data_IF_466002862232
#
_entry.id   IF_466002862232
#
_cell.length_a   1.000
_cell.length_b   1.000
_cell.length_c   1.000
_cell.angle_alpha   90.00
_cell.angle_beta   90.00
_cell.angle_gamma   90.00
#
_symmetry.space_group_name_H-M   'P 1'
#
loop_
_entity.id
_entity.type
_entity.pdbx_description
1 polymer ?
#
# COMPACT_ATOMS: atom_id res chain seq x y z
N UNK A 1 32.74 -49.19 65.01
CA UNK A 1 32.70 -49.84 63.56
C UNK A 1 32.31 -48.94 63.00
N UNK A 2 33.10 -47.73 61.91
CA UNK A 2 32.61 -46.84 61.32
C UNK A 2 32.15 -46.93 59.94
N UNK A 3 31.17 -47.16 59.29
CA UNK A 3 31.12 -47.48 58.19
C UNK A 3 31.09 -45.68 57.39
N UNK A 4 32.12 -45.54 56.54
CA UNK A 4 32.27 -44.13 55.26
C UNK A 4 31.31 -44.77 54.18
N UNK A 5 30.54 -43.70 54.06
CA UNK A 5 29.52 -43.78 52.72
C UNK A 5 30.66 -42.74 51.82
N UNK A 6 30.62 -43.15 50.73
CA UNK A 6 31.01 -42.04 49.79
C UNK A 6 30.05 -41.96 49.03
N UNK A 7 29.77 -40.71 48.95
CA UNK A 7 29.04 -40.04 47.69
C UNK A 7 29.37 -39.65 46.71
N UNK A 8 29.40 -40.37 45.67
CA UNK A 8 29.55 -39.86 44.23
C UNK A 8 28.90 -38.56 43.48
N UNK A 9 29.62 -37.25 43.27
CA UNK A 9 29.06 -36.25 43.19
C UNK A 9 28.99 -36.10 41.16
N UNK A 10 27.97 -36.84 41.01
CA UNK A 10 27.42 -36.86 39.34
C UNK A 10 27.98 -35.31 38.76
N UNK A 11 28.02 -34.70 38.14
CA UNK A 11 28.24 -33.26 37.55
C UNK A 11 27.22 -33.87 36.14
N UNK A 12 26.34 -33.28 36.45
CA UNK A 12 25.31 -32.86 34.89
C UNK A 12 25.59 -31.90 34.04
N UNK A 13 25.93 -31.64 33.33
CA UNK A 13 26.79 -31.45 32.05
C UNK A 13 25.17 -30.81 31.61
N UNK A 14 24.68 -29.61 31.60
CA UNK A 14 23.48 -29.12 31.16
C UNK A 14 23.87 -28.36 29.67
N UNK A 15 23.58 -29.40 28.67
CA UNK A 15 23.63 -29.08 27.20
C UNK A 15 22.33 -27.66 27.09
N UNK A 16 22.87 -26.63 27.05
CA UNK A 16 22.01 -25.54 26.49
C UNK A 16 22.27 -25.49 25.01
N UNK A 17 21.10 -26.04 24.01
CA UNK A 17 21.07 -25.83 22.43
C UNK A 17 20.85 -23.80 22.33
N UNK A 18 21.77 -23.85 21.41
CA UNK A 18 22.22 -22.66 20.84
C UNK A 18 21.26 -21.99 20.01
N UNK A 19 20.01 -21.46 20.25
CA UNK A 19 19.29 -21.06 19.47
C UNK A 19 20.11 -20.25 18.78
N UNK A 20 19.65 -20.79 17.16
CA UNK A 20 20.45 -19.74 16.53
C UNK A 20 19.76 -18.74 16.20
N UNK A 21 19.85 -17.39 16.59
CA UNK A 21 18.97 -16.50 16.19
C UNK A 21 18.78 -16.04 14.77
N UNK A 22 17.76 -16.73 13.79
CA UNK A 22 17.47 -16.03 12.53
C UNK A 22 18.11 -14.54 12.50
N UNK A 23 19.17 -14.01 12.40
CA UNK A 23 19.30 -12.37 11.95
C UNK A 23 18.67 -12.29 10.59
N UNK A 24 17.50 -11.90 10.70
CA UNK A 24 16.83 -11.30 9.64
C UNK A 24 17.62 -10.27 9.04
N UNK A 25 18.94 -10.75 7.90
CA UNK A 25 19.41 -9.75 7.30
C UNK A 25 18.61 -8.63 6.62
N UNK A 26 18.82 -7.79 6.48
CA UNK A 26 18.27 -5.92 5.66
C UNK A 26 19.17 -7.17 4.05
N UNK A 27 18.62 -7.79 3.42
CA UNK A 27 18.46 -7.96 2.08
C UNK A 27 19.06 -6.73 1.54
N UNK A 28 20.04 -6.67 1.20
CA UNK A 28 20.75 -5.69 0.07
C UNK A 28 19.63 -5.82 -1.14
N UNK A 29 19.86 -4.36 -1.60
CA UNK A 29 18.94 -4.12 -3.12
C UNK A 29 19.22 -5.00 -3.79
N UNK A 30 18.30 -6.10 -4.59
CA UNK A 30 18.40 -6.64 -5.38
C UNK A 30 18.80 -5.86 -6.67
N UNK A 31 19.77 -6.55 -7.46
CA UNK A 31 20.01 -5.89 -8.73
C UNK A 31 19.28 -6.77 -9.90
N UNK A 32 18.68 -5.15 -10.44
CA UNK A 32 17.50 -6.16 -11.36
C UNK A 32 18.06 -6.51 -12.36
N UNK A 33 17.32 -7.56 -13.48
CA UNK A 33 18.00 -7.95 -14.49
C UNK A 33 17.80 -6.97 -15.81
N UNK A 34 17.86 -7.06 -17.09
CA UNK A 34 17.53 -6.24 -17.85
C UNK A 34 16.31 -6.51 -18.16
N UNK A 35 15.18 -7.70 -17.86
CA UNK A 35 14.25 -8.10 -18.30
C UNK A 35 13.48 -7.19 -17.14
N UNK A 36 13.57 -7.35 -15.60
CA UNK A 36 12.91 -6.46 -14.79
C UNK A 36 13.15 -5.27 -15.17
N UNK A 37 13.87 -4.36 -15.68
CA UNK A 37 14.17 -3.12 -15.65
C UNK A 37 13.12 -2.82 -16.98
N UNK A 38 13.45 -3.11 -18.41
CA UNK A 38 12.46 -3.46 -19.45
C UNK A 38 10.94 -3.58 -18.73
N UNK A 39 10.64 -4.81 -18.38
CA UNK A 39 9.33 -4.31 -17.62
C UNK A 39 8.71 -3.20 -17.01
N UNK A 40 9.21 -2.93 -15.87
CA UNK A 40 9.22 -1.35 -15.17
C UNK A 40 9.42 -0.40 -16.07
N UNK A 41 9.62 -0.39 -17.12
CA UNK A 41 9.99 0.90 -17.87
C UNK A 41 8.99 0.81 -18.74
N UNK A 42 8.52 -0.52 -19.08
CA UNK A 42 6.75 -0.30 -20.04
C UNK A 42 6.11 0.23 -18.92
N UNK A 43 5.77 -0.33 -17.84
CA UNK A 43 4.99 -0.02 -16.70
C UNK A 43 4.96 1.54 -16.54
N UNK A 44 5.84 2.43 -16.52
CA UNK A 44 6.18 3.44 -16.01
C UNK A 44 5.74 4.55 -17.42
N UNK A 45 5.71 3.49 -18.59
CA UNK A 45 5.62 4.52 -19.71
C UNK A 45 4.11 4.47 -20.06
N UNK A 46 3.38 3.24 -19.86
CA UNK A 46 2.26 2.99 -19.95
C UNK A 46 1.34 4.36 -18.84
N UNK A 47 1.48 4.02 -17.38
CA UNK A 47 0.46 4.33 -16.33
C UNK A 47 0.80 6.18 -16.61
N UNK A 48 2.06 6.56 -17.14
CA UNK A 48 2.45 7.81 -17.21
C UNK A 48 1.65 8.49 -18.28
N UNK A 49 1.19 7.67 -19.55
CA UNK A 49 0.22 8.11 -20.72
C UNK A 49 -0.92 8.53 -19.90
N UNK A 50 -1.87 7.46 -18.98
CA UNK A 50 -2.89 7.26 -18.88
C UNK A 50 -3.67 8.40 -17.95
N UNK A 51 -3.78 9.80 -18.32
CA UNK A 51 -4.02 11.19 -17.99
C UNK A 51 -5.63 10.62 -16.72
N UNK A 52 -6.28 10.34 -17.17
CA UNK A 52 -7.76 9.95 -17.04
C UNK A 52 -8.08 8.63 -16.59
N UNK A 53 -8.71 8.03 -15.23
CA UNK A 53 -9.32 6.56 -15.20
C UNK A 53 -10.62 6.52 -14.13
N UNK A 54 -11.66 5.93 -14.66
CA UNK A 54 -12.82 5.47 -14.02
C UNK A 54 -13.22 4.44 -13.78
N UNK A 55 -13.11 3.62 -12.72
CA UNK A 55 -13.77 2.37 -12.28
C UNK A 55 -14.53 2.11 -10.83
N UNK A 56 -14.46 0.76 -10.57
CA UNK A 56 -15.21 0.17 -9.09
C UNK A 56 -14.23 -0.14 -9.00
N UNK A 57 -14.23 -0.01 -7.64
CA UNK A 57 -12.74 -0.86 -6.37
C UNK A 57 -13.82 -1.49 -5.87
N UNK A 58 -13.18 -3.17 -5.28
CA UNK A 58 -13.51 -3.50 -3.95
C UNK A 58 -12.15 -3.47 -3.02
N UNK A 59 -12.31 -2.81 -1.71
CA UNK A 59 -11.39 -2.89 -0.80
C UNK A 59 -11.62 -3.87 0.35
N UNK A 60 -10.32 -4.43 0.66
CA UNK A 60 -10.31 -6.06 1.53
C UNK A 60 -9.75 -5.02 2.93
N UNK A 61 -10.06 -5.41 4.08
CA UNK A 61 -9.22 -5.21 5.41
C UNK A 61 -8.71 -6.33 5.77
N UNK A 62 -7.53 -5.90 6.72
CA UNK A 62 -7.09 -7.21 7.53
C UNK A 62 -8.16 -8.22 7.99
N UNK A 63 -9.07 -7.81 8.63
CA UNK A 63 -10.60 -8.80 8.99
C UNK A 63 -11.06 -9.30 7.62
N UNK A 64 -10.43 -9.23 6.67
CA UNK A 64 -11.60 -9.73 5.84
C UNK A 64 -12.77 -8.70 5.09
N UNK A 65 -13.18 -7.92 5.81
CA UNK A 65 -14.10 -7.10 5.70
C UNK A 65 -13.71 -6.16 4.08
N UNK A 66 -15.58 -6.29 3.40
CA UNK A 66 -15.39 -6.29 1.97
C UNK A 66 -16.35 -4.49 1.79
N UNK A 67 -15.64 -3.76 1.24
CA UNK A 67 -16.74 -2.34 0.86
C UNK A 67 -16.29 -1.91 -0.44
N UNK A 68 -16.99 -1.55 -0.99
CA UNK A 68 -17.25 -1.57 -3.07
C UNK A 68 -17.37 0.07 -3.23
N UNK A 69 -16.89 0.33 -3.85
CA UNK A 69 -17.47 1.92 -4.60
C UNK A 69 -16.57 2.52 -5.82
N UNK A 70 -16.81 3.62 -6.59
CA UNK A 70 -16.19 4.36 -7.39
C UNK A 70 -15.42 4.76 -7.38
N UNK A 71 -14.20 5.38 -8.50
CA UNK A 71 -13.02 5.48 -8.13
C UNK A 71 -12.65 6.53 -9.21
N UNK A 72 -12.23 7.51 -9.39
CA UNK A 72 -12.07 8.56 -10.14
C UNK A 72 -10.88 8.77 -9.89
N UNK A 73 -9.53 9.23 -11.28
CA UNK A 73 -8.91 9.57 -11.19
C UNK A 73 -8.16 10.55 -11.99
N UNK A 74 -7.61 11.91 -11.85
CA UNK A 74 -7.39 12.92 -12.79
C UNK A 74 -6.05 13.22 -12.37
N UNK A 75 -4.55 12.77 -13.57
CA UNK A 75 -3.48 13.00 -12.77
C UNK A 75 -3.49 14.76 -13.93
N UNK A 76 -2.55 15.05 -12.15
CA UNK A 76 -1.49 14.44 -11.62
C UNK A 76 -2.51 15.40 -10.34
N UNK A 77 -2.45 14.02 -9.04
CA UNK A 77 -2.91 14.33 -8.25
C UNK A 77 -4.14 14.46 -7.44
N UNK A 78 -5.40 14.70 -8.40
CA UNK A 78 -6.67 14.62 -8.63
C UNK A 78 -6.94 13.32 -8.42
N UNK A 79 -8.01 12.64 -7.03
CA UNK A 79 -8.18 11.52 -7.09
C UNK A 79 -9.93 11.80 -6.07
N UNK A 80 -10.79 10.49 -6.41
CA UNK A 80 -11.92 10.44 -5.56
C UNK A 80 -12.28 8.79 -5.64
N UNK A 81 -12.24 8.46 -4.45
CA UNK A 81 -12.68 7.37 -3.78
C UNK A 81 -13.81 7.24 -3.02
N UNK A 82 -15.09 6.87 -3.76
CA UNK A 82 -16.69 7.15 -3.05
C UNK A 82 -17.34 6.02 -2.81
N UNK A 83 -17.30 5.66 -1.44
CA UNK A 83 -18.10 4.40 -1.00
C UNK A 83 -19.30 4.15 -1.35
N UNK A 84 -19.71 2.91 -2.03
CA UNK A 84 -21.07 2.37 -1.88
C UNK A 84 -21.70 2.54 -0.06
N UNK A 85 -22.66 2.30 -0.43
CA UNK A 85 -23.94 2.35 1.45
C UNK A 85 -23.55 1.26 1.25
N UNK A 86 -23.47 0.90 2.47
CA UNK A 86 -24.10 1.77 3.51
C UNK A 86 -23.11 2.69 3.85
N UNK A 87 -21.91 2.80 3.58
CA UNK A 87 -20.76 3.78 4.19
C UNK A 87 -20.71 4.98 3.30
N UNK A 88 -20.36 6.33 3.93
CA UNK A 88 -20.93 7.31 3.01
C UNK A 88 -19.79 8.33 3.28
N UNK A 89 -18.68 7.18 3.54
CA UNK A 89 -17.34 7.95 3.27
C UNK A 89 -16.76 8.12 1.45
N UNK A 90 -15.69 9.41 1.23
CA UNK A 90 -15.20 9.04 0.44
C UNK A 90 -13.35 9.42 1.02
N UNK A 91 -12.95 9.57 -0.12
CA UNK A 91 -11.49 9.85 0.02
C UNK A 91 -11.30 10.64 -1.10
N UNK A 92 -11.07 12.02 -0.88
CA UNK A 92 -10.92 13.13 -2.05
C UNK A 92 -9.36 13.88 -1.99
N UNK A 93 -8.79 14.10 -3.39
CA UNK A 93 -7.30 14.84 -3.59
C UNK A 93 -7.37 15.69 -4.43
N UNK A 94 -7.16 16.95 -4.27
CA UNK A 94 -7.26 17.94 -5.19
C UNK A 94 -5.35 18.77 -5.59
N UNK A 95 -4.62 17.39 -5.06
CA UNK A 95 -3.04 17.58 -5.62
C UNK A 95 -2.52 18.45 -4.19
N UNK A 96 -3.07 18.35 -3.36
CA UNK A 96 -2.63 19.29 -2.47
C UNK A 96 -2.38 18.10 -0.95
N UNK A 97 -3.30 17.22 -1.04
CA UNK A 97 -3.55 16.53 0.50
C UNK A 97 -4.83 15.67 -0.11
N UNK A 98 -4.85 14.41 0.71
CA UNK A 98 -6.15 13.80 0.73
C UNK A 98 -7.23 14.28 2.15
N UNK A 99 -8.61 14.10 2.00
CA UNK A 99 -9.35 14.16 2.41
C UNK A 99 -10.48 13.32 2.72
N UNK A 100 -10.08 12.41 4.11
CA UNK A 100 -11.21 11.83 4.62
C UNK A 100 -12.72 12.16 4.81
N UNK A 101 -13.48 12.04 3.85
CA UNK A 101 -14.96 12.82 4.39
C UNK A 101 -15.89 12.00 4.52
N UNK A 102 -16.65 12.08 5.77
CA UNK A 102 -18.20 12.23 5.80
C UNK A 102 -19.23 12.31 5.76
N UNK A 103 -20.05 11.98 4.58
CA UNK A 103 -20.99 12.72 3.97
C UNK A 103 -22.02 13.32 4.77
N UNK A 104 -22.40 12.10 5.41
CA UNK A 104 -23.59 11.81 6.45
C UNK A 104 -23.56 12.53 7.68
N UNK A 105 -22.10 13.04 8.26
CA UNK A 105 -21.83 13.29 9.80
C UNK A 105 -21.37 15.01 9.07
N UNK A 106 -21.15 15.17 8.04
CA UNK A 106 -20.41 16.60 7.48
C UNK A 106 -19.18 16.74 8.09
N UNK A 107 -18.39 16.03 8.40
CA UNK A 107 -16.82 15.57 8.70
C UNK A 107 -15.77 15.61 7.70
N UNK A 108 -14.89 16.11 8.11
CA UNK A 108 -13.84 15.61 7.21
C UNK A 108 -12.41 15.98 8.15
N UNK A 109 -11.15 14.73 7.36
CA UNK A 109 -9.76 15.31 8.30
C UNK A 109 -9.12 14.89 7.36
N UNK A 110 -8.03 15.73 7.04
CA UNK A 110 -6.76 15.86 6.46
C UNK A 110 -5.50 15.10 6.47
N UNK A 111 -5.11 14.54 5.48
CA UNK A 111 -3.82 14.04 5.31
C UNK A 111 -2.93 14.33 4.32
N UNK A 112 -1.43 14.62 4.81
CA UNK A 112 -0.58 15.29 3.86
C UNK A 112 -0.26 14.63 2.51
N UNK A 113 -0.57 15.09 1.52
CA UNK A 113 -0.28 14.01 0.46
C UNK A 113 1.19 13.37 0.02
N UNK A 114 2.55 13.89 0.69
CA UNK A 114 3.77 12.97 0.99
C UNK A 114 3.57 11.85 2.48
N UNK A 115 2.58 11.80 2.77
CA UNK A 115 2.25 10.43 3.74
C UNK A 115 1.23 9.35 3.01
N UNK A 116 0.94 9.71 2.12
CA UNK A 116 0.54 8.67 1.30
C UNK A 116 1.47 8.01 0.18
N UNK A 117 1.69 6.73 0.65
CA UNK A 117 2.73 5.74 0.25
C UNK A 117 2.20 5.42 -1.46
N UNK A 118 1.28 5.75 -2.32
CA UNK A 118 1.11 5.47 -3.34
C UNK A 118 0.85 6.87 -4.59
N UNK A 119 0.88 8.02 -3.67
CA UNK A 119 1.59 9.46 -4.14
C UNK A 119 2.13 9.90 -5.39
N UNK A 120 3.20 8.52 -5.75
CA UNK A 120 4.21 8.42 -6.87
C UNK A 120 3.18 8.05 -8.10
N UNK A 121 2.31 7.33 -7.79
CA UNK A 121 1.29 6.82 -8.68
C UNK A 121 0.52 7.79 -9.51
N UNK A 122 0.35 8.75 -8.44
CA UNK A 122 -0.98 9.91 -9.16
C UNK A 122 0.07 11.11 -9.70
N UNK A 123 1.34 11.04 -9.87
CA UNK A 123 2.16 11.94 -10.33
C UNK A 123 2.02 12.22 -11.94
N UNK A 124 2.23 13.21 -12.51
CA UNK A 124 2.06 13.62 -13.63
C UNK A 124 2.79 12.37 -15.21
N UNK A 125 4.01 11.95 -14.23
CA UNK A 125 5.12 11.00 -14.69
C UNK A 125 5.73 9.81 -13.63
N UNK A 126 5.12 8.75 -13.55
CA UNK A 126 5.26 7.80 -13.01
C UNK A 126 7.28 7.31 -13.23
N UNK A 127 7.62 7.16 -12.07
CA UNK A 127 8.52 6.18 -12.19
C UNK A 127 9.08 5.48 -10.88
N UNK A 128 8.93 4.12 -11.19
CA UNK A 128 9.18 3.58 -10.20
C UNK A 128 10.14 2.79 -9.72
N UNK A 129 11.41 3.25 -10.49
CA UNK A 129 12.95 3.38 -10.60
C UNK A 129 13.33 4.18 -9.53
N UNK A 130 12.61 4.93 -9.15
CA UNK A 130 12.70 6.44 -7.51
C UNK A 130 12.11 5.84 -6.74
N UNK A 131 11.49 4.96 -6.41
CA UNK A 131 10.62 4.41 -5.50
C UNK A 131 11.69 3.22 -4.62
N UNK A 132 11.48 2.96 -3.69
CA UNK A 132 12.54 1.86 -3.16
C UNK A 132 12.19 0.53 -3.26
N UNK A 133 12.05 -0.03 -4.18
CA UNK A 133 11.61 -1.59 -4.88
C UNK A 133 12.32 -2.41 -4.13
N UNK A 134 11.71 -2.85 -3.24
CA UNK A 134 12.08 -4.42 -2.38
C UNK A 134 11.85 -5.84 -3.00
N UNK A 135 11.15 -5.73 -3.79
CA UNK A 135 10.50 -7.12 -4.23
C UNK A 135 10.24 -6.95 -5.58
N UNK A 136 10.15 -8.22 -6.55
CA UNK A 136 9.16 -8.08 -7.83
C UNK A 136 8.84 -9.61 -8.09
N UNK A 137 7.81 -9.76 -8.21
CA UNK A 137 7.41 -11.20 -8.21
C UNK A 137 6.23 -11.41 -9.55
N UNK A 138 6.52 -12.20 -10.52
CA UNK A 138 6.36 -12.34 -11.76
C UNK A 138 5.89 -13.46 -11.70
N UNK A 139 3.85 -13.74 -12.14
CA UNK A 139 3.27 -14.85 -12.67
C UNK A 139 3.15 -14.93 -14.09
N UNK A 140 2.48 -15.59 -15.12
CA UNK A 140 2.14 -15.84 -16.13
C UNK A 140 1.25 -14.39 -16.93
N UNK A 141 -0.04 -14.22 -15.91
CA UNK A 141 -0.67 -12.90 -15.86
C UNK A 141 -0.46 -11.63 -15.14
N UNK A 142 0.29 -11.60 -14.23
CA UNK A 142 0.48 -10.40 -13.35
C UNK A 142 1.90 -10.54 -12.83
N UNK A 143 2.81 -9.47 -12.85
CA UNK A 143 3.76 -8.67 -12.07
C UNK A 143 3.40 -7.82 -10.94
N UNK A 144 3.92 -8.43 -9.48
CA UNK A 144 3.90 -7.78 -8.36
C UNK A 144 5.48 -7.16 -7.66
N UNK A 145 4.83 -5.93 -7.68
CA UNK A 145 6.19 -4.39 -7.35
C UNK A 145 6.16 -4.30 -5.91
N UNK A 146 7.00 -4.88 -4.85
CA UNK A 146 6.90 -4.34 -3.73
C UNK A 146 7.93 -2.70 -3.40
N UNK A 147 6.88 -1.93 -2.70
CA UNK A 147 7.79 -0.96 -2.51
C UNK A 147 7.75 -0.58 -1.00
N UNK A 148 8.45 0.22 -0.31
CA UNK A 148 8.82 0.16 1.06
C UNK A 148 9.38 1.51 1.55
N UNK A 149 8.81 2.22 2.59
CA UNK A 149 9.11 3.33 2.51
C UNK A 149 9.44 3.47 4.71
N UNK A 150 10.59 3.77 4.72
CA UNK A 150 10.38 4.09 6.52
C UNK A 150 10.03 5.12 6.57
N UNK A 151 9.60 4.88 7.59
CA UNK A 151 8.39 6.14 8.46
C UNK A 151 8.61 6.21 9.86
N UNK A 152 8.32 7.38 10.81
CA UNK A 152 8.64 7.68 11.79
C UNK A 152 7.64 6.38 12.73
N UNK A 153 7.17 5.86 12.27
CA UNK A 153 6.23 4.91 13.05
C UNK A 153 6.06 3.35 12.89
N UNK A 154 7.08 3.13 11.30
CA UNK A 154 7.65 1.94 11.43
C UNK A 154 7.76 1.82 10.15
N UNK A 155 8.44 0.82 9.47
CA UNK A 155 7.84 -0.23 7.75
C UNK A 155 6.85 0.02 7.22
N UNK A 156 6.49 0.39 6.03
CA UNK A 156 5.19 0.56 5.36
C UNK A 156 5.44 0.08 4.36
N UNK A 157 4.82 -0.54 3.49
CA UNK A 157 5.04 -1.66 2.33
C UNK A 157 3.49 -1.32 0.88
N UNK A 158 4.31 -1.08 -0.03
CA UNK A 158 2.96 -1.08 -1.01
C UNK A 158 3.65 -2.45 -1.96
N UNK A 159 2.47 -2.92 -2.31
CA UNK A 159 2.29 -4.24 -3.44
C UNK A 159 1.47 -3.29 -4.17
N UNK A 160 2.10 -3.08 -5.62
CA UNK A 160 1.14 -3.06 -7.14
C UNK A 160 1.00 -3.77 -8.01
N UNK A 161 0.21 -4.81 -8.33
CA UNK A 161 0.09 -5.62 -9.29
C UNK A 161 -0.71 -5.21 -10.77
N UNK A 162 0.06 -5.26 -11.20
CA UNK A 162 0.11 -5.25 -12.78
C UNK A 162 -0.02 -6.63 -13.65
N UNK A 163 -1.21 -6.12 -14.69
CA UNK A 163 -1.28 -7.15 -15.56
C UNK A 163 -0.18 -7.07 -16.34
N UNK A 164 0.17 -8.27 -17.30
CA UNK A 164 1.32 -8.11 -17.82
C UNK A 164 1.21 -7.81 -19.28
N UNK A 165 -0.31 -8.32 -20.21
CA UNK A 165 -0.12 -7.63 -21.22
C UNK A 165 -0.51 -6.63 -21.52
N UNK A 166 -1.58 -5.74 -20.62
CA UNK A 166 -1.56 -4.23 -20.45
C UNK A 166 -0.94 -3.19 -19.78
N UNK A 167 -0.24 -3.69 -18.98
CA UNK A 167 0.43 -3.49 -17.54
C UNK A 167 -0.40 -2.17 -17.20
N UNK A 168 -1.29 -2.54 -17.05
CA UNK A 168 -2.95 -2.10 -15.77
C UNK A 168 -2.72 -2.25 -14.78
N UNK A 169 -2.68 -1.01 -13.79
CA UNK A 169 -2.91 -1.55 -12.48
C UNK A 169 -3.92 -1.78 -11.86
N UNK A 170 -3.63 -3.12 -11.60
CA UNK A 170 -5.27 -4.34 -10.94
C UNK A 170 -5.61 -3.47 -9.57
N UNK A 171 -4.26 -3.83 -9.06
CA UNK A 171 -4.22 -3.90 -7.21
C UNK A 171 -3.20 -2.95 -7.00
N UNK A 172 -3.70 -2.53 -5.58
CA UNK A 172 -2.71 -2.64 -4.68
C UNK A 172 -2.78 -3.00 -3.49
N UNK A 173 -1.74 -3.36 -2.20
CA UNK A 173 -2.01 -3.81 -1.07
C UNK A 173 -0.71 -2.60 -0.11
N UNK A 174 -1.96 -1.74 0.89
CA UNK A 174 -1.01 -1.64 2.01
C UNK A 174 -0.50 -2.35 3.05
N UNK A 175 0.73 -2.50 3.57
CA UNK A 175 0.94 -3.26 4.43
C UNK A 175 1.65 -1.96 5.33
N UNK A 176 0.98 -1.92 6.58
CA UNK A 176 1.12 -0.79 7.86
C UNK A 176 2.21 -1.32 9.19
N UNK A 177 2.68 -0.69 9.63
CA UNK A 177 4.22 -1.11 10.46
C UNK A 177 3.19 -2.60 11.68
N UNK A 178 1.93 -1.74 11.74
CA UNK A 178 1.12 -3.37 12.59
C UNK A 178 1.53 -4.09 12.19
N UNK A 179 1.53 -4.99 10.65
CA UNK A 179 1.04 -5.31 10.04
C UNK A 179 -0.17 -5.69 9.76
N UNK A 180 -1.26 -4.29 10.08
CA UNK A 180 -2.80 -4.16 9.09
C UNK A 180 -2.26 -4.12 7.81
N UNK A 181 -3.39 -4.79 6.84
CA UNK A 181 -3.30 -4.82 5.26
C UNK A 181 -4.48 -4.25 4.80
N UNK A 182 -4.43 -3.80 3.96
CA UNK A 182 -5.76 -2.99 3.37
C UNK A 182 -5.21 -3.11 1.58
N UNK A 183 -6.25 -3.88 1.29
CA UNK A 183 -5.88 -4.18 -0.36
C UNK A 183 -7.06 -3.71 -1.40
N UNK A 184 -6.97 -2.69 -2.35
CA UNK A 184 -7.57 -2.56 -3.15
C UNK A 184 -7.92 -2.96 -4.42
N UNK A 185 -8.76 -3.87 -4.83
CA UNK A 185 -8.79 -4.43 -6.38
C UNK A 185 -9.58 -3.13 -7.46
N UNK A 186 -9.28 -3.22 -8.67
CA UNK A 186 -9.70 -2.05 -9.50
C UNK A 186 -10.40 -3.20 -10.74
N UNK A 187 -11.47 -2.65 -10.98
CA UNK A 187 -12.20 -3.30 -12.20
C UNK A 187 -13.11 -2.57 -13.29
N UNK A 188 -13.86 -2.84 -14.11
CA UNK A 188 -13.97 -2.13 -15.10
C UNK A 188 -13.75 -0.63 -15.09
N UNK A 189 -12.36 -0.57 -15.89
CA UNK A 189 -11.80 0.77 -15.79
C UNK A 189 -12.16 1.19 -17.08
N UNK A 190 -12.52 2.78 -17.36
CA UNK A 190 -12.26 3.28 -18.33
C UNK A 190 -11.29 4.20 -18.49
N UNK A 191 -10.61 4.13 -19.24
CA UNK A 191 -9.61 4.92 -19.46
C UNK A 191 -9.65 6.97 -20.55
N UNK A 192 -8.95 7.62 -20.56
CA UNK A 192 -9.09 8.68 -21.16
C UNK A 192 -10.71 9.42 -21.08
N UNK A 193 -11.18 9.42 -20.13
CA UNK A 193 -12.76 9.74 -19.67
C UNK A 193 -12.90 11.45 -19.35
N UNK A 194 -13.85 12.21 -19.74
CA UNK A 194 -13.86 13.25 -19.43
C UNK A 194 -14.24 13.21 -18.16
N UNK A 195 -14.22 13.88 -16.80
CA UNK A 195 -14.19 13.97 -15.18
C UNK A 195 -14.86 15.47 -15.15
N UNK A 196 -15.90 15.76 -14.44
CA UNK A 196 -16.49 16.94 -14.29
C UNK A 196 -15.83 17.06 -12.86
N UNK A 197 -15.37 18.52 -13.27
CA UNK A 197 -14.61 19.08 -11.94
C UNK A 197 -14.87 19.13 -10.24
N UNK A 198 -16.23 19.04 -10.40
CA UNK A 198 -17.14 18.79 -9.23
C UNK A 198 -17.08 17.62 -8.34
N UNK A 199 -16.39 16.59 -9.27
CA UNK A 199 -16.05 15.38 -8.57
C UNK A 199 -14.33 15.49 -7.35
N UNK A 200 -13.71 16.21 -8.15
CA UNK A 200 -12.95 16.88 -6.96
C UNK A 200 -12.85 17.80 -6.01
N UNK A 201 -14.14 18.13 -5.45
CA UNK A 201 -14.52 19.51 -5.12
C UNK A 201 -14.68 18.73 -3.02
N UNK A 202 -14.12 19.68 -2.33
CA UNK A 202 -14.17 19.24 -0.78
C UNK A 202 -15.02 20.66 -0.51
N UNK A 203 -16.02 20.60 0.47
CA UNK A 203 -16.79 21.04 0.77
C UNK A 203 -16.38 21.98 2.05
N UNK A 204 -16.18 22.86 2.02
CA UNK A 204 -15.28 23.72 3.17
C UNK A 204 -16.29 23.98 4.23
N UNK A 205 -17.54 23.97 4.10
CA UNK A 205 -18.50 23.76 5.39
C UNK A 205 -18.64 22.88 6.77
N UNK A 206 -18.34 21.53 5.96
CA UNK A 206 -17.63 20.32 6.15
C UNK A 206 -16.68 20.59 7.85
N UNK A 207 -16.79 19.78 9.07
CA UNK A 207 -16.20 20.12 9.84
C UNK A 207 -15.18 19.13 9.93
N UNK A 208 -13.69 20.54 10.25
CA UNK A 208 -12.84 19.29 10.36
C UNK A 208 -12.64 18.50 11.34
N UNK A 209 -12.02 17.59 11.82
CA UNK A 209 -11.81 16.54 12.75
C UNK A 209 -10.18 16.07 12.81
N UNK A 210 -9.84 15.40 13.97
CA UNK A 210 -8.51 14.76 13.90
C UNK A 210 -8.60 13.88 13.26
N UNK A 211 -7.51 13.32 12.65
CA UNK A 211 -7.42 11.62 12.12
C UNK A 211 -7.74 10.99 13.06
N UNK A 212 -8.41 10.15 12.92
CA UNK A 212 -8.63 8.69 14.28
C UNK A 212 -7.35 8.06 14.67
N UNK A 213 -7.12 7.77 15.45
CA UNK A 213 -5.41 7.84 16.12
C UNK A 213 -4.71 6.56 15.65
N UNK A 214 -5.69 5.56 14.82
CA UNK A 214 -5.27 4.32 14.09
C UNK A 214 -5.61 4.11 13.09
N UNK A 215 -5.21 5.35 12.68
CA UNK A 215 -5.10 6.04 10.76
C UNK A 215 -3.58 6.15 10.52
#
# INVERSE_FOLDING_TARGET
>A
MLRRTFIALAAVTAFIPAFAQSVVGQEAPRELTDAERQLITDINTHNSGVKTMVGRFLQIDTQGQRIEGTFFIERPGKVLFRYNPPSYEQIVSVGRGFYVVDRKEQTQYAYPQDKVPLRQFLDAEIDLFKANLVAINQSDDYVSLTLQDDTPRGVVRVALVFDIESKDLRQWTLTEPSGNELTFSLYDVEYDVTIPKAYFYIDPTFRAVNAPPNT
#
